data_IF_643373554134
#
_entry.id   IF_643373554134
#
_cell.length_a   1.000
_cell.length_b   1.000
_cell.length_c   1.000
_cell.angle_alpha   90.00
_cell.angle_beta   90.00
_cell.angle_gamma   90.00
#
_symmetry.space_group_name_H-M   'P 1'
#
loop_
_entity.id
_entity.type
_entity.pdbx_description
1 polymer ?
#
# COMPACT_ATOMS: atom_id res chain seq x y z
N UNK A 1 -28.19 -18.20 28.25
CA UNK A 1 -26.55 -18.73 27.64
C UNK A 1 -26.72 -18.32 26.26
N UNK A 2 -26.32 -16.74 25.93
CA UNK A 2 -25.23 -16.05 25.02
C UNK A 2 -24.05 -16.33 24.94
N UNK A 3 -24.26 -17.78 23.84
CA UNK A 3 -22.93 -18.25 23.07
C UNK A 3 -22.08 -17.45 22.08
N UNK A 4 -21.07 -17.16 23.25
CA UNK A 4 -19.53 -16.16 22.69
C UNK A 4 -20.01 -15.87 20.76
N UNK A 5 -20.33 -14.45 20.66
CA UNK A 5 -19.81 -14.57 18.99
C UNK A 5 -18.43 -14.46 19.08
N UNK A 6 -17.67 -15.47 18.88
CA UNK A 6 -16.36 -15.23 18.23
C UNK A 6 -16.10 -14.26 17.29
N UNK A 7 -15.40 -13.19 18.53
CA UNK A 7 -14.71 -11.86 18.16
C UNK A 7 -13.75 -12.10 16.96
N UNK A 8 -14.42 -11.84 15.71
CA UNK A 8 -13.81 -12.10 14.30
C UNK A 8 -13.21 -10.61 14.50
N UNK A 9 -11.67 -10.64 14.67
CA UNK A 9 -10.35 -9.81 14.56
C UNK A 9 -10.96 -8.45 13.81
N UNK A 10 -11.07 -7.15 14.26
CA UNK A 10 -10.77 -6.24 13.55
C UNK A 10 -9.44 -5.97 13.18
N UNK A 11 -9.29 -5.50 11.49
CA UNK A 11 -8.00 -4.95 11.21
C UNK A 11 -8.05 -3.38 11.50
N UNK A 12 -7.36 -3.03 12.14
CA UNK A 12 -6.80 -1.88 12.58
C UNK A 12 -6.08 -1.07 12.18
N UNK A 13 -5.77 0.32 12.24
CA UNK A 13 -4.56 1.13 11.97
C UNK A 13 -3.36 0.87 12.81
N UNK A 14 -3.27 0.03 13.87
CA UNK A 14 -2.73 -0.74 15.10
C UNK A 14 -2.01 -1.92 13.87
N UNK A 15 -3.05 -2.43 13.71
CA UNK A 15 -2.28 -4.13 12.91
C UNK A 15 -1.67 -3.42 12.19
N UNK A 16 -2.06 -2.39 10.99
CA UNK A 16 -1.51 -2.02 9.59
C UNK A 16 -0.12 -1.35 10.29
N UNK A 17 0.14 -0.87 11.52
CA UNK A 17 1.31 0.01 11.60
C UNK A 17 2.37 -1.38 11.96
N UNK A 18 2.21 -2.00 12.85
CA UNK A 18 3.04 -3.45 12.71
C UNK A 18 3.25 -4.45 11.92
N UNK A 19 2.23 -4.71 11.20
CA UNK A 19 2.69 -5.23 9.43
C UNK A 19 3.68 -4.49 8.98
N UNK A 20 3.44 -2.87 8.67
CA UNK A 20 4.21 -1.69 8.32
C UNK A 20 5.67 -1.80 8.90
N UNK A 21 5.77 -2.13 9.93
CA UNK A 21 7.19 -2.08 10.97
C UNK A 21 8.12 -3.46 10.55
N UNK A 22 7.27 -4.69 10.46
CA UNK A 22 8.32 -5.61 10.23
C UNK A 22 8.58 -5.46 8.93
N UNK A 23 7.66 -4.98 7.77
CA UNK A 23 8.24 -5.06 6.39
C UNK A 23 9.31 -3.83 6.17
N UNK A 24 9.09 -2.40 6.69
CA UNK A 24 10.37 -2.42 6.88
C UNK A 24 11.47 -2.44 7.37
N UNK A 25 11.54 -3.06 8.26
CA UNK A 25 12.60 -3.78 9.45
C UNK A 25 13.09 -4.94 8.31
N UNK A 26 12.95 -5.81 7.67
CA UNK A 26 13.29 -6.54 6.45
C UNK A 26 14.15 -5.84 5.33
N UNK A 27 13.61 -4.46 4.99
CA UNK A 27 13.91 -3.61 4.27
C UNK A 27 12.83 -3.67 2.70
N UNK A 28 11.70 -4.43 2.90
CA UNK A 28 10.92 -4.29 2.03
C UNK A 28 10.64 -5.75 1.39
N UNK A 29 9.54 -6.02 1.01
CA UNK A 29 9.53 -7.27 -0.23
C UNK A 29 10.43 -7.59 -1.06
N UNK A 30 11.82 -6.63 -1.45
CA UNK A 30 12.70 -7.21 -2.41
C UNK A 30 13.20 -8.56 -2.45
N UNK A 31 13.49 -9.06 -0.60
CA UNK A 31 14.17 -9.65 -0.42
C UNK A 31 13.12 -11.21 -0.71
N UNK A 32 14.11 -11.94 -1.10
CA UNK A 32 13.57 -13.53 -0.72
C UNK A 32 12.58 -13.90 0.34
N UNK A 33 11.56 -14.62 0.55
CA UNK A 33 11.20 -14.91 2.07
C UNK A 33 10.86 -13.61 3.15
N UNK A 34 10.72 -12.61 2.47
CA UNK A 34 9.99 -11.61 2.92
C UNK A 34 8.64 -12.04 3.49
N UNK A 35 7.80 -11.84 2.30
CA UNK A 35 6.32 -12.30 2.73
C UNK A 35 5.82 -13.70 3.55
N UNK A 36 7.06 -14.64 3.84
CA UNK A 36 6.75 -15.64 4.38
C UNK A 36 6.69 -15.32 6.11
N UNK A 37 7.83 -14.54 6.46
CA UNK A 37 8.57 -13.99 7.43
C UNK A 37 7.45 -12.99 8.02
N UNK A 38 6.99 -12.23 7.04
CA UNK A 38 6.12 -11.20 7.82
C UNK A 38 4.31 -12.08 8.20
N UNK A 39 4.30 -13.00 7.13
CA UNK A 39 3.03 -13.95 7.37
C UNK A 39 3.47 -14.21 9.10
N UNK A 40 4.29 -15.14 9.18
CA UNK A 40 4.64 -15.96 10.58
C UNK A 40 4.79 -14.94 11.56
N UNK A 41 5.12 -13.32 11.68
CA UNK A 41 5.30 -12.55 12.85
C UNK A 41 3.65 -12.20 12.58
N UNK A 42 3.05 -11.56 12.05
CA UNK A 42 1.72 -11.21 12.35
C UNK A 42 0.78 -12.26 12.70
N UNK A 43 0.85 -13.47 12.19
CA UNK A 43 0.06 -14.56 12.67
C UNK A 43 0.27 -14.37 14.22
N UNK A 44 1.47 -14.82 14.48
CA UNK A 44 1.66 -15.17 16.33
C UNK A 44 1.81 -13.76 17.18
N UNK A 45 1.44 -12.56 16.62
CA UNK A 45 1.21 -11.41 17.34
C UNK A 45 -0.33 -11.20 17.03
N UNK A 46 -0.72 -11.39 16.44
CA UNK A 46 -2.08 -11.33 16.03
C UNK A 46 -3.23 -12.09 16.30
N UNK A 47 -3.49 -12.65 17.36
CA UNK A 47 -4.78 -13.47 17.35
C UNK A 47 -6.18 -13.81 16.77
N UNK A 48 -6.34 -14.67 15.93
CA UNK A 48 -7.55 -15.02 15.49
C UNK A 48 -7.22 -14.46 13.81
N UNK A 49 -5.86 -13.56 13.69
CA UNK A 49 -5.64 -13.31 11.87
C UNK A 49 -5.63 -14.51 11.31
N UNK A 50 -6.24 -14.68 10.36
CA UNK A 50 -5.93 -15.45 9.11
C UNK A 50 -4.89 -14.99 8.23
N UNK A 51 -4.03 -15.81 7.96
CA UNK A 51 -3.04 -16.42 6.46
C UNK A 51 -3.79 -15.70 5.48
N UNK A 52 -4.95 -15.99 5.02
CA UNK A 52 -5.52 -15.52 3.69
C UNK A 52 -6.01 -13.85 3.96
N UNK A 53 -5.86 -13.95 5.14
CA UNK A 53 -6.60 -11.98 4.89
C UNK A 53 -5.16 -11.37 5.16
N UNK A 54 -4.66 -11.96 5.35
CA UNK A 54 -2.78 -11.23 5.50
C UNK A 54 -2.32 -11.27 4.36
N UNK A 55 -2.49 -12.59 3.42
CA UNK A 55 -1.68 -12.47 1.96
C UNK A 55 -2.66 -11.06 0.90
N UNK A 56 -3.96 -11.37 1.94
CA UNK A 56 -4.28 -10.62 0.87
C UNK A 56 -4.20 -8.82 1.05
N UNK A 57 -4.42 -8.54 2.32
CA UNK A 57 -3.76 -7.57 2.51
C UNK A 57 -2.09 -6.68 1.61
N UNK A 58 -0.85 -8.10 1.96
CA UNK A 58 0.20 -7.47 1.45
C UNK A 58 0.09 -7.25 -0.05
N UNK A 59 -0.83 -7.90 -0.95
CA UNK A 59 -1.08 -7.54 -2.51
C UNK A 59 -1.66 -6.64 -2.58
N UNK A 60 -2.68 -5.96 -1.43
CA UNK A 60 -3.50 -4.28 -1.49
C UNK A 60 -2.20 -3.72 -1.21
N UNK A 61 -1.45 -3.45 -0.28
CA UNK A 61 -0.54 -2.96 0.38
C UNK A 61 0.43 -2.46 -1.17
N UNK A 62 0.44 -3.72 -1.60
CA UNK A 62 1.50 -3.28 -2.50
C UNK A 62 1.20 -2.43 -3.92
N UNK A 63 -0.03 -3.18 -4.25
CA UNK A 63 -0.92 -2.43 -4.97
C UNK A 63 -0.84 -1.20 -5.02
N UNK A 64 -0.90 -0.06 -3.97
CA UNK A 64 -1.46 0.36 -2.99
C UNK A 64 -0.30 1.60 -2.80
N UNK A 65 0.63 1.27 -2.89
CA UNK A 65 2.31 1.43 -2.93
C UNK A 65 2.82 1.89 -4.42
N UNK A 66 2.55 0.88 -5.42
CA UNK A 66 2.78 0.83 -7.24
C UNK A 66 1.99 1.91 -7.30
N UNK A 67 0.83 2.15 -7.03
CA UNK A 67 -0.14 3.76 -8.01
C UNK A 67 0.29 4.41 -7.20
N UNK A 68 0.78 5.27 -5.88
CA UNK A 68 1.21 5.91 -5.66
C UNK A 68 2.46 6.70 -5.85
N UNK A 69 3.39 5.40 -6.34
CA UNK A 69 4.73 5.40 -7.34
C UNK A 69 4.70 6.05 -8.44
N UNK A 70 3.29 5.22 -9.51
CA UNK A 70 3.16 5.74 -10.61
C UNK A 70 2.51 6.95 -10.76
N UNK A 71 1.88 7.73 -9.69
CA UNK A 71 1.39 8.91 -9.88
C UNK A 71 2.14 10.30 -9.34
N UNK A 72 3.47 9.83 -8.56
CA UNK A 72 4.62 10.29 -8.86
C UNK A 72 5.03 10.96 -10.14
N UNK A 73 5.59 9.46 -10.86
CA UNK A 73 6.25 9.18 -12.48
C UNK A 73 5.62 9.93 -13.17
N UNK A 74 4.25 10.31 -13.32
CA UNK A 74 3.55 10.86 -14.23
C UNK A 74 3.93 12.75 -14.98
N UNK A 75 4.63 13.19 -13.87
CA UNK A 75 5.24 14.37 -13.75
C UNK A 75 6.07 15.50 -15.02
N UNK A 76 6.71 14.50 -15.18
CA UNK A 76 8.12 14.77 -15.93
C UNK A 76 7.94 14.67 -17.69
N UNK A 77 7.19 14.00 -18.25
CA UNK A 77 6.93 14.15 -19.72
C UNK A 77 6.05 14.98 -20.53
N UNK A 78 5.59 16.45 -20.17
CA UNK A 78 5.27 17.49 -21.05
C UNK A 78 6.12 17.70 -21.28
N UNK A 79 7.09 17.81 -22.49
CA UNK A 79 7.41 19.16 -22.92
C UNK A 79 5.74 20.82 -23.10
N UNK A 80 6.02 21.67 -22.38
CA UNK A 80 5.35 22.44 -23.14
C UNK A 80 6.34 23.00 -24.28
N UNK A 81 5.37 22.98 -25.54
CA UNK A 81 6.08 23.28 -26.69
C UNK A 81 5.83 24.77 -26.63
N UNK A 82 6.67 25.54 -26.82
CA UNK A 82 7.02 27.13 -27.00
C UNK A 82 6.86 26.92 -28.36
N UNK A 83 5.89 27.73 -29.08
CA UNK A 83 5.88 28.19 -30.39
C UNK A 83 7.43 29.13 -30.75
N UNK A 84 8.23 29.01 -31.56
CA UNK A 84 8.76 29.84 -32.28
C UNK A 84 10.16 29.36 -32.81
N UNK A 85 9.89 28.97 -34.17
CA UNK A 85 11.16 28.61 -35.06
C UNK A 85 12.33 29.13 -34.82
N UNK A 86 12.76 30.27 -34.00
CA UNK A 86 13.69 30.93 -33.67
C UNK A 86 14.86 30.19 -33.05
N UNK A 87 14.44 28.85 -32.19
CA UNK A 87 15.61 28.42 -31.10
C UNK A 87 16.47 27.13 -32.37
N UNK A 88 16.09 26.46 -32.93
CA UNK A 88 16.37 25.16 -34.02
C UNK A 88 17.96 25.78 -34.63
N UNK A 89 18.25 26.89 -34.62
CA UNK A 89 19.31 26.88 -35.21
C UNK A 89 20.66 27.19 -34.71
N UNK A 90 20.46 27.67 -33.42
CA UNK A 90 21.54 28.04 -32.72
C UNK A 90 21.81 26.63 -31.79
N UNK A 91 21.28 25.41 -31.65
CA UNK A 91 21.46 24.10 -31.05
C UNK A 91 22.23 23.18 -31.98
N UNK A 92 22.20 23.51 -33.58
CA UNK A 92 23.21 22.56 -34.29
C UNK A 92 24.33 22.71 -34.18
N UNK A 93 25.00 23.71 -33.25
CA UNK A 93 26.36 23.70 -33.31
C UNK A 93 27.15 23.43 -31.92
N UNK A 94 26.93 22.30 -31.09
CA UNK A 94 26.73 21.67 -29.85
C UNK A 94 26.92 20.17 -29.51
N UNK A 95 27.02 19.39 -30.82
CA UNK A 95 26.89 18.15 -30.87
C UNK A 95 28.15 17.56 -30.40
N UNK A 96 29.02 17.80 -29.04
CA UNK A 96 30.42 17.58 -28.11
C UNK A 96 29.92 17.56 -26.75
N UNK A 97 28.90 18.27 -26.20
CA UNK A 97 28.69 18.19 -25.28
C UNK A 97 27.38 17.31 -24.33
N UNK A 98 28.00 16.19 -24.32
CA UNK A 98 26.52 15.08 -23.77
C UNK A 98 26.62 15.64 -22.19
N UNK A 99 26.32 16.77 -22.00
CA UNK A 99 25.39 17.01 -20.28
C UNK A 99 23.66 16.56 -20.25
N UNK A 100 24.02 15.18 -19.88
CA UNK A 100 22.81 14.43 -19.78
C UNK A 100 22.12 15.59 -18.71
N UNK A 101 20.50 15.67 -19.20
CA UNK A 101 19.97 16.30 -18.37
C UNK A 101 20.28 15.25 -16.74
N UNK A 102 20.46 16.35 -15.94
CA UNK A 102 20.57 15.52 -14.31
C UNK A 102 19.38 14.76 -14.62
N UNK A 103 19.60 13.35 -14.18
CA UNK A 103 19.01 12.26 -14.25
C UNK A 103 18.13 12.71 -12.92
N UNK A 104 17.35 13.62 -12.59
CA UNK A 104 16.45 13.77 -11.77
C UNK A 104 16.00 12.58 -10.83
N UNK A 105 16.84 12.37 -9.89
CA UNK A 105 16.94 11.45 -8.71
C UNK A 105 15.12 11.89 -8.34
N UNK A 106 14.11 11.48 -8.42
CA UNK A 106 12.68 11.88 -8.55
C UNK A 106 12.30 10.67 -7.55
N UNK A 107 12.28 11.36 -5.84
CA UNK A 107 11.83 10.75 -4.86
C UNK A 107 10.81 9.79 -5.54
N UNK A 108 11.39 8.37 -5.43
CA UNK A 108 9.97 7.63 -5.32
C UNK A 108 9.62 7.25 -4.47
N UNK A 109 7.94 7.09 -4.79
CA UNK A 109 6.96 6.11 -3.09
C UNK A 109 7.89 5.40 -2.58
N UNK A 110 8.36 5.34 -1.65
CA UNK A 110 9.17 3.79 -1.29
C UNK A 110 8.18 3.65 0.13
N UNK A 111 8.69 2.14 0.59
CA UNK A 111 7.81 1.43 2.36
C UNK A 111 7.93 2.85 3.20
N UNK A 112 9.34 3.41 3.59
CA UNK A 112 9.76 3.72 4.16
C UNK A 112 9.09 5.59 4.40
N UNK A 113 8.57 5.37 3.12
CA UNK A 113 7.73 6.39 3.17
C UNK A 113 6.31 6.88 3.51
N UNK A 114 6.03 5.33 3.31
CA UNK A 114 4.32 4.63 3.97
C UNK A 114 4.23 4.93 5.30
N UNK A 115 5.83 4.43 5.77
CA UNK A 115 5.84 4.33 7.55
C UNK A 115 5.71 5.49 7.97
N UNK A 116 5.99 6.27 8.08
CA UNK A 116 5.93 7.54 8.21
C UNK A 116 4.50 8.41 7.98
N UNK A 117 3.79 8.33 7.25
CA UNK A 117 2.48 8.44 7.02
C UNK A 117 1.75 7.84 7.56
N UNK A 118 1.85 6.82 7.98
CA UNK A 118 1.56 5.84 9.35
C UNK A 118 1.74 6.23 10.82
N UNK A 119 2.66 6.58 10.87
CA UNK A 119 3.17 7.28 12.14
C UNK A 119 2.57 9.07 12.46
N UNK A 120 2.09 9.44 11.51
CA UNK A 120 1.82 10.74 11.27
C UNK A 120 0.12 10.30 12.03
N UNK A 121 -0.69 9.94 10.55
CA UNK A 121 -1.67 9.52 10.89
C UNK A 121 -2.19 8.99 12.43
N UNK A 122 -1.37 8.13 13.16
CA UNK A 122 -1.32 7.68 14.54
C UNK A 122 -1.18 8.93 15.47
N UNK A 123 -0.46 9.82 15.72
CA UNK A 123 -0.12 11.04 15.73
C UNK A 123 -1.31 11.91 15.80
N UNK A 124 -1.97 11.97 14.75
CA UNK A 124 -3.57 12.72 14.79
C UNK A 124 -4.62 11.77 15.01
N UNK A 125 -4.66 10.55 15.51
CA UNK A 125 -5.88 10.30 16.37
C UNK A 125 -6.63 9.35 15.23
N UNK A 126 -5.86 9.02 14.45
CA UNK A 126 -6.27 7.41 13.18
C UNK A 126 -6.59 8.16 11.92
N UNK A 127 -7.44 7.69 11.02
CA UNK A 127 -7.49 8.13 9.30
C UNK A 127 -8.72 8.66 9.39
N UNK A 128 -9.62 9.13 10.26
CA UNK A 128 -10.84 9.76 10.42
C UNK A 128 -10.18 11.29 10.63
N UNK A 129 -9.53 11.66 11.42
CA UNK A 129 -8.84 12.75 11.61
C UNK A 129 -7.25 13.84 10.85
N UNK A 130 -6.64 12.38 10.60
CA UNK A 130 -5.44 12.82 9.19
C UNK A 130 -6.45 13.07 7.90
N UNK A 131 -5.88 14.58 8.03
CA UNK A 131 -5.76 15.82 6.52
C UNK A 131 -4.51 15.46 5.87
N UNK A 132 -4.02 15.56 4.64
CA UNK A 132 -3.37 15.81 3.76
C UNK A 132 -2.44 16.63 4.37
N UNK A 133 -3.29 18.07 4.82
CA UNK A 133 -2.01 19.30 4.93
C UNK A 133 -1.18 18.51 6.80
N UNK A 134 -2.41 18.08 6.85
CA UNK A 134 -1.51 18.15 8.82
C UNK A 134 -0.46 17.10 8.65
N UNK A 135 -0.64 15.53 7.88
CA UNK A 135 0.10 14.76 7.59
C UNK A 135 1.34 15.16 6.76
N UNK A 136 1.07 15.87 6.01
CA UNK A 136 2.18 16.45 5.13
C UNK A 136 3.05 17.40 6.58
N UNK A 137 2.32 18.03 7.22
CA UNK A 137 3.63 18.63 8.10
C UNK A 137 4.23 18.28 9.38
N UNK A 138 3.10 17.04 10.06
CA UNK A 138 3.91 16.25 10.64
C UNK A 138 5.21 15.18 9.97
N UNK A 139 5.01 15.37 8.98
CA UNK A 139 6.55 14.71 8.09
C UNK A 139 7.73 15.80 8.11
N UNK A 140 7.36 17.26 8.64
CA UNK A 140 8.11 18.32 8.45
C UNK A 140 9.31 18.66 7.75
N UNK A 141 10.40 17.71 7.67
CA UNK A 141 11.68 18.31 7.58
C UNK A 141 12.70 17.39 6.98
N UNK A 142 12.59 16.14 6.70
CA UNK A 142 13.49 14.88 6.02
C UNK A 142 13.45 14.85 4.48
N UNK A 143 11.91 15.70 4.03
CA UNK A 143 11.42 15.32 2.43
C UNK A 143 11.33 16.61 1.45
N UNK A 144 12.31 17.07 1.37
CA UNK A 144 12.73 17.53 -0.14
C UNK A 144 12.63 16.82 -1.58
N UNK A 145 11.60 15.61 -1.67
CA UNK A 145 11.50 14.46 -2.32
C UNK A 145 10.08 14.46 -2.56
N UNK A 146 9.82 15.59 -3.38
CA UNK A 146 8.60 15.28 -4.26
C UNK A 146 7.50 15.19 -3.74
N UNK A 147 6.87 14.96 -2.28
CA UNK A 147 5.76 14.09 -2.25
C UNK A 147 5.10 15.98 -2.13
N UNK A 148 4.01 15.63 -2.28
CA UNK A 148 2.67 16.61 -1.70
C UNK A 148 1.10 16.34 -1.82
N UNK A 149 0.34 17.64 -1.21
CA UNK A 149 -0.83 17.25 -0.61
C UNK A 149 -1.46 16.54 -1.63
N UNK A 150 -1.63 16.28 -3.08
CA UNK A 150 -2.01 15.21 -3.74
C UNK A 150 -1.72 14.18 -3.80
N UNK A 151 -0.33 13.84 -3.76
CA UNK A 151 -0.14 12.60 -3.42
C UNK A 151 -0.51 11.96 -2.41
N UNK A 152 -0.28 12.54 -0.77
CA UNK A 152 -0.71 12.56 0.19
C UNK A 152 -2.33 12.02 0.20
N UNK A 153 -2.97 12.80 -0.33
CA UNK A 153 -4.49 12.67 -0.64
C UNK A 153 -4.91 11.28 -1.15
N UNK A 154 -4.56 11.15 -2.27
CA UNK A 154 -4.43 9.76 -3.28
C UNK A 154 -4.22 8.62 -2.45
N UNK A 155 -3.12 8.58 -1.70
CA UNK A 155 -2.05 7.42 -0.56
C UNK A 155 -3.73 7.18 0.64
N UNK A 156 -3.78 8.53 1.31
CA UNK A 156 -4.86 8.49 2.50
C UNK A 156 -6.27 7.88 2.12
N UNK A 157 -6.76 8.29 0.82
CA UNK A 157 -8.08 7.27 0.80
C UNK A 157 -7.55 6.27 0.76
N UNK A 158 -6.59 5.45 -0.63
CA UNK A 158 -5.99 4.46 -0.38
C UNK A 158 -5.69 3.68 0.41
N UNK A 159 -5.29 3.88 1.50
CA UNK A 159 -5.27 3.64 2.86
C UNK A 159 -6.41 3.10 3.33
N UNK A 160 -7.47 4.07 3.30
CA UNK A 160 -9.20 4.02 3.89
C UNK A 160 -9.20 2.55 3.35
N UNK A 161 -9.41 2.89 2.05
CA UNK A 161 -9.56 1.84 1.26
C UNK A 161 -9.17 0.45 1.49
N UNK A 162 -7.63 0.28 1.80
CA UNK A 162 -6.74 -0.71 2.12
C UNK A 162 -7.44 -1.16 3.16
N UNK A 163 -7.27 -0.75 4.26
CA UNK A 163 -8.06 -1.10 5.79
C UNK A 163 -9.42 -1.35 5.58
N UNK A 164 -10.72 -1.07 4.87
CA UNK A 164 -11.43 -1.09 4.53
C UNK A 164 -11.82 -2.94 3.99
N UNK A 165 -11.53 -2.99 2.71
CA UNK A 165 -11.05 -4.18 2.30
C UNK A 165 -10.64 -5.43 3.18
N UNK A 166 -9.51 -5.23 3.91
CA UNK A 166 -9.19 -6.31 4.77
C UNK A 166 -10.01 -6.65 6.05
N UNK A 167 -10.79 -5.47 6.72
CA UNK A 167 -12.05 -5.91 7.84
C UNK A 167 -13.04 -6.87 6.72
N UNK A 168 -13.34 -6.33 5.12
CA UNK A 168 -14.51 -7.43 4.36
C UNK A 168 -13.89 -8.42 4.53
N UNK A 169 -12.62 -8.99 4.00
CA UNK A 169 -11.82 -10.40 4.00
C UNK A 169 -12.21 -10.98 5.01
N UNK A 170 -11.72 -10.39 6.51
CA UNK A 170 -12.00 -11.16 7.81
C UNK A 170 -13.01 -11.51 7.74
N UNK A 171 -14.61 -10.84 7.67
CA UNK A 171 -15.57 -10.79 7.55
C UNK A 171 -15.85 -11.84 6.62
N UNK A 172 -15.75 -12.38 5.31
CA UNK A 172 -16.20 -12.98 4.45
C UNK A 172 -15.49 -14.42 4.91
N UNK A 173 -14.02 -14.53 5.54
CA UNK A 173 -13.56 -15.63 6.07
C UNK A 173 -14.09 -16.04 7.48
N UNK A 174 -15.05 -15.51 8.45
CA UNK A 174 -15.85 -15.46 9.45
C UNK A 174 -17.19 -16.77 8.97
N UNK A 175 -17.81 -15.88 7.62
CA UNK A 175 -18.90 -16.59 7.27
C UNK A 175 -19.07 -17.32 6.57
N UNK A 176 -17.90 -17.72 6.23
CA UNK A 176 -17.91 -19.34 5.04
C UNK A 176 -17.18 -20.49 5.84
N UNK A 177 -17.01 -20.33 6.81
CA UNK A 177 -16.62 -21.71 7.96
C UNK A 177 -18.47 -22.50 8.04
N UNK A 178 -18.64 -21.55 7.82
CA UNK A 178 -21.02 -22.27 8.07
C UNK A 178 -21.40 -23.27 7.37
N UNK A 179 -21.00 -22.95 5.74
CA UNK A 179 -21.04 -23.69 4.83
C UNK A 179 -20.91 -24.58 4.46
N UNK A 180 -19.78 -25.69 4.83
CA UNK A 180 -18.91 -26.94 4.24
C UNK A 180 -19.53 -27.97 5.26
N UNK A 181 -20.63 -28.32 5.29
CA UNK A 181 -21.70 -29.53 5.43
C UNK A 181 -23.01 -29.53 4.17
N UNK A 182 -22.62 -29.71 3.59
CA UNK A 182 -23.44 -30.58 2.89
C UNK A 182 -22.92 -31.63 2.57
N UNK A 183 -24.00 -33.00 3.31
CA UNK A 183 -23.59 -34.33 2.52
C UNK A 183 -24.01 -34.57 1.01
N UNK A 184 -22.90 -34.42 0.78
CA UNK A 184 -23.16 -34.76 -1.22
C UNK A 184 -23.90 -36.52 -0.99
N UNK A 185 -24.98 -36.90 -0.94
CA UNK A 185 -25.62 -38.34 -1.40
C UNK A 185 -25.59 -38.45 -2.43
N UNK A 186 -24.99 -39.28 -3.42
CA UNK A 186 -25.16 -39.92 -4.37
C UNK A 186 -24.94 -41.25 -4.70
N UNK A 187 -25.99 -41.86 -4.38
CA UNK A 187 -26.33 -43.74 -4.65
C UNK A 187 -25.67 -43.67 -6.46
N UNK A 188 -24.58 -43.92 -6.47
CA UNK A 188 -24.82 -44.54 -8.06
C UNK A 188 -25.52 -46.19 -7.82
N UNK A 189 -26.57 -46.86 -8.62
CA UNK A 189 -27.14 -48.00 -8.65
C UNK A 189 -25.77 -48.65 -9.46
N UNK A 190 -25.33 -50.19 -8.87
CA UNK A 190 -24.65 -51.22 -9.77
C UNK A 190 -26.03 -51.81 -11.02
N UNK A 191 -25.81 -51.70 -12.01
CA UNK A 191 -26.66 -52.53 -13.19
C UNK A 191 -25.61 -53.58 -13.45
N UNK A 192 -26.21 -54.76 -13.57
CA UNK A 192 -25.56 -56.15 -14.36
C UNK A 192 -25.66 -56.35 -15.22
#
# INVERSE_FOLDING_TARGET
>A
MDGDRRDSIEWTLEHHKKFVDIVVGLGGFSKIGTPRIVVTEMMNTVEGLSQRTLVHHMVLFQLLNKRTQLSLGRRTTQPTQPCSDSYQSLVSNFEGLHVAPPKRLLSSWTVEHHMRVVEAVTKLGGLSKATPTAVLRLMEEERRQGLNVRTLRLHLSGLRCLQKKTQKTIHESSQGRGLRNRKVSTKFKTLV
#
